data_IF_717049758560
#
_entry.id   IF_717049758560
#
_cell.length_a   1.000
_cell.length_b   1.000
_cell.length_c   1.000
_cell.angle_alpha   90.00
_cell.angle_beta   90.00
_cell.angle_gamma   90.00
#
_symmetry.space_group_name_H-M   'P 1'
#
loop_
_entity.id
_entity.type
_entity.pdbx_description
1 polymer ?
#
# COMPACT_ATOMS: atom_id res chain seq x y z
N UNK A 1 -8.01 9.55 -28.72
CA UNK A 1 -7.33 9.33 -27.44
C UNK A 1 -5.87 9.07 -28.11
N UNK A 2 -5.64 10.38 -26.41
CA UNK A 2 -3.57 9.89 -26.32
C UNK A 2 -3.25 8.71 -25.69
N UNK A 3 -2.36 7.71 -26.21
CA UNK A 3 -1.78 6.83 -25.37
C UNK A 3 -0.41 7.91 -24.79
N UNK A 4 -1.23 8.36 -23.59
CA UNK A 4 -0.11 9.23 -22.48
C UNK A 4 0.65 8.62 -21.81
N UNK A 5 0.66 7.08 -21.53
CA UNK A 5 1.16 6.09 -20.54
C UNK A 5 0.73 4.28 -20.83
N UNK A 6 2.03 3.74 -20.64
CA UNK A 6 2.10 2.41 -21.09
C UNK A 6 1.95 1.61 -19.69
N UNK A 7 2.33 2.46 -18.63
CA UNK A 7 2.36 1.86 -16.87
C UNK A 7 1.34 2.36 -16.76
N UNK A 8 0.47 2.53 -15.50
CA UNK A 8 0.02 3.21 -14.34
C UNK A 8 0.62 2.95 -12.86
N UNK A 9 0.89 3.80 -11.83
CA UNK A 9 1.40 3.65 -10.30
C UNK A 9 0.43 4.75 -9.68
N UNK A 10 -0.81 4.37 -10.12
CA UNK A 10 -1.42 4.76 -8.61
C UNK A 10 -1.13 4.34 -7.28
N UNK A 11 -1.38 4.93 -6.39
CA UNK A 11 -1.12 4.59 -4.95
C UNK A 11 -2.42 4.46 -4.25
N UNK A 12 -2.22 3.50 -3.31
CA UNK A 12 -3.91 2.94 -2.91
C UNK A 12 -4.27 3.80 -1.62
N UNK A 13 -3.39 4.45 -0.81
CA UNK A 13 -3.88 5.68 0.23
C UNK A 13 -4.20 6.86 -0.60
N UNK A 14 -3.73 7.37 -1.67
CA UNK A 14 -4.16 8.70 -2.59
C UNK A 14 -4.93 8.75 -3.44
N UNK A 15 -4.91 7.98 -3.90
CA UNK A 15 -5.70 7.26 -4.90
C UNK A 15 -7.50 7.01 -4.59
N UNK A 16 -7.52 6.59 -3.91
CA UNK A 16 -9.13 6.80 -2.96
C UNK A 16 -9.00 5.14 -2.78
N UNK A 17 -8.41 4.54 -2.20
CA UNK A 17 -8.42 2.84 -1.46
C UNK A 17 -8.77 1.96 -2.77
N UNK A 18 -9.20 0.59 -2.44
CA UNK A 18 -9.24 -0.63 -3.23
C UNK A 18 -10.00 -0.27 -4.46
N UNK A 19 -11.13 0.29 -4.01
CA UNK A 19 -12.27 0.64 -4.80
C UNK A 19 -12.06 1.11 -6.22
N UNK A 20 -11.52 2.34 -5.75
CA UNK A 20 -11.15 3.37 -7.21
C UNK A 20 -9.81 2.80 -7.72
N UNK A 21 -8.39 2.28 -7.03
CA UNK A 21 -8.25 1.95 -8.19
C UNK A 21 -8.21 1.06 -9.02
N UNK A 22 -8.94 -0.45 -8.75
CA UNK A 22 -9.88 -1.40 -9.55
C UNK A 22 -10.78 -0.74 -10.38
N UNK A 23 -11.04 0.34 -10.54
CA UNK A 23 -11.79 1.13 -11.25
C UNK A 23 -10.81 2.00 -12.35
N UNK A 24 -9.84 2.40 -11.79
CA UNK A 24 -8.76 3.03 -12.90
C UNK A 24 -7.73 1.38 -13.05
N UNK A 25 -7.83 0.52 -12.49
CA UNK A 25 -7.39 -0.66 -13.40
C UNK A 25 -8.05 -1.15 -14.52
N UNK A 26 -9.14 -0.93 -14.66
CA UNK A 26 -10.04 -1.77 -15.26
C UNK A 26 -10.94 -0.78 -16.91
N UNK A 27 -10.14 0.79 -16.37
CA UNK A 27 -10.03 1.89 -17.54
C UNK A 27 -8.73 1.36 -18.38
N UNK A 28 -7.56 1.32 -17.47
CA UNK A 28 -6.15 1.00 -17.88
C UNK A 28 -6.12 -0.59 -19.03
N UNK A 29 -7.05 -1.56 -18.04
CA UNK A 29 -6.77 -2.80 -19.06
C UNK A 29 -7.62 -2.97 -20.37
N UNK A 30 -8.89 -1.74 -20.21
CA UNK A 30 -9.44 -1.15 -21.84
C UNK A 30 -8.62 -0.92 -22.80
N UNK A 31 -7.34 -0.55 -22.37
CA UNK A 31 -6.67 0.63 -23.38
C UNK A 31 -5.10 -0.50 -23.06
N UNK A 32 -4.93 -1.55 -22.79
CA UNK A 32 -3.96 -2.12 -23.04
C UNK A 32 -2.74 -1.50 -21.79
N UNK A 33 -3.33 -1.03 -21.02
CA UNK A 33 -2.27 -0.04 -20.22
C UNK A 33 -2.26 -1.20 -18.99
N UNK A 34 -0.78 -1.23 -18.60
CA UNK A 34 -0.71 -1.90 -16.88
C UNK A 34 -0.47 -1.46 -15.84
N UNK A 35 -1.04 -2.41 -14.86
CA UNK A 35 -0.53 -1.52 -13.54
C UNK A 35 0.66 -2.17 -12.55
N UNK A 36 0.71 -1.31 -12.48
CA UNK A 36 2.35 -1.15 -11.15
C UNK A 36 2.21 -0.11 -10.08
N UNK A 37 1.43 -0.25 -9.05
CA UNK A 37 0.71 1.05 -8.13
C UNK A 37 2.33 0.88 -7.01
N UNK A 38 2.30 2.18 -6.55
CA UNK A 38 3.11 3.06 -5.77
C UNK A 38 2.75 2.31 -4.57
N UNK A 39 3.35 2.07 -4.18
CA UNK A 39 3.78 1.85 -2.66
C UNK A 39 4.53 2.17 -1.82
N UNK A 40 4.77 3.45 -0.95
CA UNK A 40 5.23 3.87 -0.07
C UNK A 40 4.47 4.77 1.51
N UNK A 41 3.38 3.24 1.75
CA UNK A 41 2.53 3.81 2.68
C UNK A 41 3.01 2.49 3.84
N UNK A 42 1.48 2.62 4.75
CA UNK A 42 1.88 2.26 5.71
C UNK A 42 1.85 0.89 5.58
N UNK A 43 2.11 -0.52 6.53
CA UNK A 43 2.03 -1.65 6.54
C UNK A 43 0.70 -2.24 6.19
N UNK A 44 -0.63 -1.68 6.66
CA UNK A 44 -1.74 -1.90 6.67
C UNK A 44 -2.43 -1.55 5.00
N UNK A 45 -1.86 -0.71 4.36
CA UNK A 45 -2.05 -0.25 3.18
C UNK A 45 -1.18 -0.96 2.04
N UNK A 46 -0.04 -1.41 2.23
CA UNK A 46 1.04 -2.14 1.89
C UNK A 46 0.44 -3.68 1.44
N UNK A 47 -0.35 -4.08 2.63
CA UNK A 47 -1.28 -5.37 2.32
C UNK A 47 -2.82 -5.15 1.76
N UNK A 48 -2.86 -4.33 2.14
CA UNK A 48 -4.23 -3.99 0.75
C UNK A 48 -3.99 -3.76 -0.62
N UNK A 49 -2.68 -3.15 -0.64
CA UNK A 49 -2.45 -3.28 -2.61
C UNK A 49 -2.13 -4.36 -3.02
N UNK A 50 -1.22 -5.52 -2.25
CA UNK A 50 -0.83 -6.67 -2.79
C UNK A 50 -2.19 -7.27 -2.59
N UNK A 51 -3.48 -7.60 -2.12
CA UNK A 51 -4.64 -8.17 -1.96
C UNK A 51 -5.30 -7.63 -3.21
N UNK A 52 -4.81 -5.94 -3.60
CA UNK A 52 -5.66 -5.53 -4.52
C UNK A 52 -5.11 -6.33 -5.48
N UNK A 53 -3.38 -6.18 -6.01
CA UNK A 53 -3.01 -6.56 -7.25
C UNK A 53 -3.30 -8.24 -7.51
N UNK A 54 -3.66 -8.95 -6.59
CA UNK A 54 -4.04 -10.60 -6.92
C UNK A 54 -4.96 -10.51 -7.54
N UNK A 55 -5.72 -9.61 -7.52
CA UNK A 55 -7.52 -9.33 -8.27
C UNK A 55 -7.16 -8.32 -9.78
N UNK A 56 -5.84 -8.32 -10.01
CA UNK A 56 -5.91 -7.19 -11.26
C UNK A 56 -5.32 -8.39 -12.20
N UNK A 57 -5.92 -7.99 -13.91
CA UNK A 57 -5.81 -9.02 -14.97
C UNK A 57 -4.55 -8.01 -15.69
N UNK A 58 -4.22 -6.99 -15.48
CA UNK A 58 -3.39 -6.05 -16.27
C UNK A 58 -2.04 -5.75 -15.22
N UNK A 59 -2.25 -6.05 -13.83
CA UNK A 59 -1.35 -6.28 -13.04
C UNK A 59 -0.03 -6.66 -13.71
N UNK A 60 1.02 -6.21 -13.65
CA UNK A 60 2.80 -6.52 -13.87
C UNK A 60 3.93 -6.44 -12.80
N UNK A 61 3.67 -5.13 -12.11
CA UNK A 61 4.68 -5.52 -10.60
C UNK A 61 4.11 -4.66 -9.52
N UNK A 62 4.44 -4.78 -8.45
CA UNK A 62 4.30 -3.99 -7.42
C UNK A 62 5.70 -3.38 -6.45
N UNK A 63 5.58 -2.26 -6.70
CA UNK A 63 6.40 -1.45 -6.23
C UNK A 63 6.50 -1.80 -4.53
N UNK A 64 7.64 -2.14 -3.69
CA UNK A 64 7.58 -3.07 -2.57
C UNK A 64 8.50 -2.03 -1.64
N UNK A 65 8.73 -1.50 -0.88
CA UNK A 65 9.04 -0.29 -0.44
C UNK A 65 9.59 -1.24 1.66
N UNK A 66 8.83 -1.82 1.32
CA UNK A 66 8.29 -2.43 3.27
C UNK A 66 9.74 -2.82 3.18
N UNK A 67 10.90 -3.17 2.98
CA UNK A 67 12.39 -3.50 3.40
C UNK A 67 13.09 -2.34 3.60
N UNK A 68 12.69 -1.30 3.37
CA UNK A 68 13.32 0.19 3.99
C UNK A 68 12.52 0.37 5.12
N UNK A 69 11.79 0.15 5.92
CA UNK A 69 11.08 -0.11 6.55
C UNK A 69 11.73 -0.63 7.75
N UNK A 70 11.77 0.36 9.09
CA UNK A 70 12.89 -0.48 10.18
C UNK A 70 11.66 -0.34 11.79
N UNK A 71 11.53 -0.76 12.59
CA UNK A 71 11.66 -0.64 14.09
C UNK A 71 9.90 -1.11 13.74
N UNK A 72 8.80 -0.66 14.55
CA UNK A 72 7.47 -1.19 14.92
C UNK A 72 6.77 -0.99 13.10
N UNK A 73 6.98 -0.91 11.91
CA UNK A 73 6.50 -0.91 10.87
C UNK A 73 6.24 -2.35 10.73
N UNK A 74 6.58 -3.09 10.58
CA UNK A 74 6.44 -4.82 10.89
C UNK A 74 5.86 -5.00 12.06
N UNK A 75 6.10 -5.17 13.41
CA UNK A 75 5.32 -5.44 14.71
C UNK A 75 4.11 -5.05 14.63
N UNK A 76 3.20 -3.70 14.47
CA UNK A 76 2.14 -3.56 14.47
C UNK A 76 1.40 -3.98 13.62
N UNK A 77 1.18 -4.92 12.85
CA UNK A 77 0.35 -6.01 12.09
C UNK A 77 0.83 -7.53 12.85
N UNK A 78 -0.32 -8.22 13.21
CA UNK A 78 -0.11 -9.94 12.98
C UNK A 78 -0.25 -10.30 11.41
N UNK A 79 -0.12 -11.07 11.03
CA UNK A 79 -0.19 -11.63 9.61
C UNK A 79 0.76 -10.94 8.43
N UNK A 80 1.52 -9.75 8.58
CA UNK A 80 2.42 -8.88 7.70
C UNK A 80 3.03 -10.23 6.74
N UNK A 81 3.67 -10.47 5.76
CA UNK A 81 3.87 -11.00 4.63
C UNK A 81 5.21 -10.54 4.24
N UNK A 82 6.54 -10.85 4.29
CA UNK A 82 7.84 -10.31 3.96
C UNK A 82 8.10 -10.82 2.76
N UNK A 83 7.90 -10.03 1.20
CA UNK A 83 8.72 -10.85 0.20
C UNK A 83 10.17 -11.81 0.53
N UNK A 84 10.24 -12.33 -0.52
CA UNK A 84 11.18 -13.17 -0.72
C UNK A 84 11.37 -13.52 -2.00
N UNK A 85 12.89 -13.77 -2.31
CA UNK A 85 12.96 -13.87 -4.00
C UNK A 85 12.33 -12.88 -4.66
N UNK A 86 11.68 -12.22 -4.25
CA UNK A 86 10.94 -11.54 -5.64
C UNK A 86 9.66 -11.09 -5.07
N UNK A 87 9.22 -12.16 -4.47
CA UNK A 87 7.55 -12.55 -4.01
C UNK A 87 6.99 -12.07 -2.67
N UNK A 88 5.75 -11.85 -3.21
CA UNK A 88 5.18 -11.78 -1.69
C UNK A 88 3.80 -12.84 -1.84
N UNK A 89 3.87 -13.76 -0.46
CA UNK A 89 3.06 -14.91 -0.44
C UNK A 89 1.80 -14.24 -0.42
N UNK A 90 0.87 -14.57 -0.94
CA UNK A 90 -0.61 -13.89 -0.10
C UNK A 90 -1.32 -15.01 0.77
N UNK A 91 -1.73 -14.47 1.95
CA UNK A 91 -2.87 -14.72 2.92
C UNK A 91 -4.44 -15.56 2.25
N UNK A 92 -4.80 -16.53 2.54
CA UNK A 92 -6.25 -17.19 2.22
C UNK A 92 -7.10 -17.01 3.64
N UNK A 93 -6.52 -15.91 4.23
CA UNK A 93 -7.29 -15.42 5.82
C UNK A 93 -8.36 -14.52 4.94
N UNK A 94 -9.77 -14.55 5.91
CA UNK A 94 -10.72 -13.15 4.98
C UNK A 94 -10.02 -11.77 5.49
N UNK A 95 -10.52 -10.84 4.62
CA UNK A 95 -9.89 -9.46 4.72
C UNK A 95 -8.43 -9.33 4.23
N UNK A 96 -8.12 -8.99 4.12
CA UNK A 96 -6.37 -8.59 4.13
C UNK A 96 -5.33 -9.77 4.53
N UNK A 97 -6.03 -10.77 5.46
CA UNK A 97 -5.19 -11.40 5.75
C UNK A 97 -4.39 -11.32 7.26
N UNK A 98 -4.79 -10.48 7.75
CA UNK A 98 -3.79 -9.58 9.08
C UNK A 98 -4.56 -8.98 10.43
N UNK A 99 -4.70 -9.07 11.26
CA UNK A 99 -4.89 -8.01 12.38
C UNK A 99 -4.05 -7.22 12.80
N UNK A 100 -4.73 -6.05 13.63
CA UNK A 100 -3.92 -4.78 13.96
C UNK A 100 -3.48 -5.54 15.56
N UNK A 101 -2.29 -5.38 16.11
CA UNK A 101 -1.47 -5.42 17.05
C UNK A 101 -1.37 -4.45 18.20
N UNK A 102 -2.75 -3.84 18.36
CA UNK A 102 -3.22 -2.63 19.49
C UNK A 102 -2.00 -2.67 20.62
N UNK A 103 -1.43 -3.96 20.76
CA UNK A 103 -0.63 -3.67 21.96
C UNK A 103 0.43 -2.90 21.53
N UNK A 104 0.92 -3.44 20.38
CA UNK A 104 2.44 -2.82 19.65
C UNK A 104 1.95 -1.03 19.29
N UNK A 105 0.78 -1.01 18.49
CA UNK A 105 0.05 0.46 18.08
C UNK A 105 0.38 1.23 19.74
N UNK A 106 0.23 0.97 20.72
CA UNK A 106 -0.62 1.78 21.93
C UNK A 106 1.29 2.07 22.27
N UNK A 107 2.06 1.71 21.95
CA UNK A 107 3.60 1.98 22.51
C UNK A 107 4.00 2.99 21.44
N UNK A 108 3.35 3.48 19.95
CA UNK A 108 3.66 4.41 19.14
C UNK A 108 2.96 5.47 19.36
N UNK A 109 2.46 6.28 20.27
CA UNK A 109 1.59 7.75 20.02
C UNK A 109 2.03 8.06 18.95
N UNK A 110 1.04 9.07 18.57
CA UNK A 110 0.97 9.91 17.79
C UNK A 110 1.81 11.14 17.71
N UNK A 111 2.89 11.45 17.46
CA UNK A 111 4.11 12.39 18.00
C UNK A 111 3.03 13.81 18.08
N UNK A 112 3.59 14.53 19.26
CA UNK A 112 3.38 16.13 19.20
C UNK A 112 3.30 17.17 18.69
N UNK A 113 2.20 17.52 18.06
CA UNK A 113 2.25 18.27 17.25
C UNK A 113 3.78 19.51 17.26
N UNK A 114 4.47 19.51 16.71
CA UNK A 114 6.38 20.69 16.85
C UNK A 114 5.71 21.15 15.90
N UNK A 115 5.20 22.21 17.23
CA UNK A 115 5.49 23.56 16.61
C UNK A 115 7.02 24.06 16.61
N UNK A 116 7.35 24.00 14.78
CA UNK A 116 8.93 25.15 15.03
C UNK A 116 7.95 26.72 14.45
N UNK A 117 9.01 27.54 14.84
CA UNK A 117 8.70 29.48 14.70
C UNK A 117 8.56 29.30 13.10
N UNK A 118 7.55 28.72 12.73
CA UNK A 118 7.16 29.36 11.29
C UNK A 118 6.11 28.06 10.63
N UNK A 119 6.26 27.27 11.58
CA UNK A 119 4.95 26.65 10.27
C UNK A 119 4.40 25.43 11.76
N UNK A 120 3.19 24.98 11.79
CA UNK A 120 2.39 23.82 11.87
C UNK A 120 2.34 22.80 10.62
N UNK A 121 3.25 21.67 11.24
CA UNK A 121 3.26 20.42 10.74
C UNK A 121 2.45 19.46 11.13
N UNK A 122 1.43 18.74 10.64
CA UNK A 122 0.64 18.11 10.70
C UNK A 122 0.67 17.04 10.54
N UNK A 123 1.38 16.07 11.70
CA UNK A 123 1.79 14.45 11.25
C UNK A 123 0.32 14.42 10.71
N UNK A 124 0.27 13.30 9.57
CA UNK A 124 -0.46 12.24 9.18
C UNK A 124 -0.47 11.15 10.47
#
# INVERSE_FOLDING_TARGET
>A
EKHAADVLQPDIANAGGITELKKIAAIAESKHITMAPHNVCSPVGAMAEIQLDESLINFEIQEYHAEFYTGHYFTVLDGFTRQKDGYVDLSDAPGLGLELNEREIAKHPPLKKITSSGGTVRGI
#
